data_IF_919633113106
#
_entry.id   IF_919633113106
#
_cell.length_a   1.000
_cell.length_b   1.000
_cell.length_c   1.000
_cell.angle_alpha   90.00
_cell.angle_beta   90.00
_cell.angle_gamma   90.00
#
_symmetry.space_group_name_H-M   'P 1'
#
loop_
_entity.id
_entity.type
_entity.pdbx_description
1 polymer ?
#
# COMPACT_ATOMS: atom_id res chain seq x y z
N UNK A 1 12.18 -29.18 22.49
CA UNK A 1 11.87 -27.99 21.52
C UNK A 1 11.80 -26.56 22.49
N UNK A 2 13.02 -25.52 22.76
CA UNK A 2 12.63 -24.52 23.81
C UNK A 2 11.60 -23.33 22.82
N UNK A 3 10.89 -22.74 24.10
CA UNK A 3 9.88 -21.96 23.17
C UNK A 3 10.36 -20.74 22.53
N UNK A 4 9.46 -19.92 21.20
CA UNK A 4 10.19 -19.21 20.34
C UNK A 4 10.67 -17.86 21.73
N UNK A 5 11.08 -17.26 21.84
CA UNK A 5 11.81 -15.99 22.36
C UNK A 5 10.70 -14.96 22.25
N UNK A 6 9.69 -14.24 22.72
CA UNK A 6 9.12 -12.82 22.36
C UNK A 6 9.74 -11.71 22.41
N UNK A 7 10.19 -11.22 21.72
CA UNK A 7 11.12 -10.31 21.63
C UNK A 7 11.83 -9.79 20.41
N UNK A 8 11.24 -9.35 19.66
CA UNK A 8 11.09 -7.94 18.76
C UNK A 8 9.77 -8.08 18.21
N UNK A 9 9.21 -6.50 18.45
CA UNK A 9 7.83 -6.05 17.78
C UNK A 9 8.48 -5.84 16.21
N UNK A 10 8.48 -6.72 15.51
CA UNK A 10 8.79 -6.29 13.69
C UNK A 10 8.56 -4.94 12.95
N UNK A 11 8.52 -4.00 14.12
CA UNK A 11 7.85 -2.46 13.78
C UNK A 11 9.00 -1.91 14.11
N UNK A 12 9.48 -0.97 13.07
CA UNK A 12 10.48 -0.13 13.11
C UNK A 12 10.90 0.28 11.81
N UNK A 13 11.80 1.34 11.82
CA UNK A 13 12.34 2.28 11.00
C UNK A 13 14.07 1.74 10.90
N UNK A 14 13.63 1.13 9.25
CA UNK A 14 14.87 0.89 8.47
C UNK A 14 15.83 1.51 7.80
N UNK A 15 16.62 1.93 8.35
CA UNK A 15 18.04 2.95 8.18
C UNK A 15 18.80 2.29 6.59
N UNK A 16 18.29 1.62 6.08
CA UNK A 16 19.22 1.31 4.84
C UNK A 16 18.94 2.10 3.87
N UNK A 17 19.33 2.48 2.62
CA UNK A 17 19.57 3.56 1.87
C UNK A 17 18.57 2.88 1.03
N UNK A 18 17.46 3.17 0.38
CA UNK A 18 16.47 2.70 -0.76
C UNK A 18 17.47 3.45 -1.90
N UNK A 19 16.95 2.40 -2.93
CA UNK A 19 17.90 2.38 -3.85
C UNK A 19 17.89 3.92 -4.77
N UNK A 20 18.89 4.72 -4.38
CA UNK A 20 18.97 6.31 -4.75
C UNK A 20 18.01 6.63 -5.91
N UNK A 21 17.92 5.64 -7.31
CA UNK A 21 17.64 5.90 -8.37
C UNK A 21 16.19 5.52 -8.37
N UNK A 22 15.60 4.43 -7.38
CA UNK A 22 14.21 4.46 -7.75
C UNK A 22 13.62 5.54 -7.13
N UNK A 23 14.14 5.79 -5.93
CA UNK A 23 13.47 7.26 -4.71
C UNK A 23 13.72 8.13 -6.12
N UNK A 24 14.67 8.60 -6.55
CA UNK A 24 14.61 9.67 -7.70
C UNK A 24 13.53 9.62 -8.49
N UNK A 25 13.12 8.47 -8.89
CA UNK A 25 12.31 8.28 -9.81
C UNK A 25 10.78 8.82 -9.16
N UNK A 26 10.66 8.43 -8.34
CA UNK A 26 9.17 8.64 -7.36
C UNK A 26 9.07 10.15 -7.23
N UNK A 27 10.62 10.25 -6.60
CA UNK A 27 10.97 12.17 -6.42
C UNK A 27 10.17 12.79 -7.70
N UNK A 28 11.08 12.62 -8.57
CA UNK A 28 10.36 13.26 -9.97
C UNK A 28 8.56 13.03 -10.13
N UNK A 29 8.39 11.77 -10.45
CA UNK A 29 7.01 11.67 -10.58
C UNK A 29 6.01 12.74 -8.90
N UNK A 30 6.40 12.94 -7.86
CA UNK A 30 5.84 13.42 -6.88
C UNK A 30 5.77 15.19 -7.74
N UNK A 31 7.26 15.14 -7.46
CA UNK A 31 7.25 16.76 -8.05
C UNK A 31 6.43 17.42 -9.31
N UNK A 32 6.00 16.65 -10.83
CA UNK A 32 5.37 16.67 -11.08
C UNK A 32 3.95 16.60 -11.10
N UNK A 33 3.17 15.74 -10.06
CA UNK A 33 2.17 15.84 -9.49
C UNK A 33 1.59 17.06 -8.33
N UNK A 34 2.76 17.33 -7.89
CA UNK A 34 2.76 18.75 -6.94
C UNK A 34 2.13 20.03 -7.85
N UNK A 35 2.88 20.03 -8.70
CA UNK A 35 3.03 20.79 -9.49
C UNK A 35 1.13 21.43 -10.83
N UNK A 36 0.49 20.17 -10.93
CA UNK A 36 -0.94 19.94 -11.20
C UNK A 36 -1.67 21.08 -10.64
N UNK A 37 -2.83 21.79 -11.58
CA UNK A 37 -3.64 22.09 -11.12
C UNK A 37 -4.43 22.15 -11.63
N UNK A 38 -5.95 21.82 -11.27
CA UNK A 38 -6.34 21.53 -9.24
C UNK A 38 -5.52 20.37 -9.13
N UNK A 39 -5.20 20.52 -7.91
CA UNK A 39 -4.30 19.34 -7.26
C UNK A 39 -5.13 18.32 -7.21
N UNK A 40 -4.35 16.86 -7.32
CA UNK A 40 -5.08 15.61 -8.03
C UNK A 40 -6.08 15.92 -6.31
N UNK A 41 -7.03 14.86 -6.60
CA UNK A 41 -7.58 14.13 -5.70
C UNK A 41 -7.21 12.67 -4.97
N UNK A 42 -7.24 12.95 -3.53
CA UNK A 42 -6.21 11.76 -3.01
C UNK A 42 -7.12 10.08 -3.37
N UNK A 43 -8.14 10.01 -3.95
CA UNK A 43 -8.77 9.01 -4.25
C UNK A 43 -8.20 8.64 -5.60
N UNK A 44 -7.91 9.10 -6.32
CA UNK A 44 -6.69 9.19 -7.74
C UNK A 44 -5.73 8.36 -7.42
N UNK A 45 -4.95 9.01 -6.38
CA UNK A 45 -3.61 8.74 -6.39
C UNK A 45 -3.78 7.03 -4.98
N UNK A 46 -4.36 6.41 -5.30
CA UNK A 46 -5.05 5.37 -4.46
C UNK A 46 -4.52 3.52 -5.74
N UNK A 47 -3.98 3.39 -5.26
CA UNK A 47 -3.43 1.94 -6.35
C UNK A 47 -2.70 2.46 -7.08
N UNK A 48 -1.52 3.31 -6.89
CA UNK A 48 -0.99 4.59 -7.88
C UNK A 48 0.30 3.89 -8.29
N UNK A 49 0.47 2.12 -7.80
CA UNK A 49 1.68 1.75 -8.57
C UNK A 49 0.82 0.50 -9.86
N UNK A 50 -0.51 0.72 -9.99
CA UNK A 50 -1.26 -0.23 -10.89
C UNK A 50 -0.93 0.56 -12.19
N UNK A 51 -0.19 -0.27 -13.23
CA UNK A 51 -0.39 0.42 -14.73
C UNK A 51 -1.56 0.76 -15.29
N UNK A 52 -2.54 -0.31 -14.48
CA UNK A 52 -3.69 -0.32 -15.87
C UNK A 52 -5.01 0.58 -14.41
N UNK A 53 -4.21 1.45 -13.88
CA UNK A 53 -5.16 2.07 -12.58
C UNK A 53 -5.64 2.94 -13.06
N UNK A 54 -6.48 3.91 -12.18
CA UNK A 54 -6.41 5.44 -12.40
C UNK A 54 -5.45 6.44 -12.35
N UNK A 55 -4.41 5.92 -11.49
CA UNK A 55 -3.48 7.18 -11.90
C UNK A 55 -2.07 7.07 -12.81
N UNK A 56 -2.33 5.87 -13.39
CA UNK A 56 -1.84 5.75 -15.18
C UNK A 56 -2.21 7.10 -15.87
N UNK A 57 -3.32 7.74 -16.13
CA UNK A 57 -3.23 8.75 -16.76
C UNK A 57 -2.82 9.71 -15.83
N UNK A 58 -2.27 10.14 -14.53
CA UNK A 58 -1.61 10.85 -13.84
C UNK A 58 -0.09 10.74 -13.81
N UNK A 59 0.48 9.77 -13.40
CA UNK A 59 1.83 9.99 -13.47
C UNK A 59 2.56 8.51 -13.89
N UNK A 60 3.90 7.98 -14.17
CA UNK A 60 4.42 6.82 -14.26
C UNK A 60 3.83 6.08 -13.42
N UNK A 61 3.26 4.57 -13.07
CA UNK A 61 3.08 3.76 -12.32
C UNK A 61 4.04 3.02 -11.74
N UNK A 62 4.90 2.35 -13.25
CA UNK A 62 6.49 1.56 -12.71
C UNK A 62 7.36 2.45 -11.63
N UNK A 63 7.27 3.86 -11.52
CA UNK A 63 8.19 4.88 -10.44
C UNK A 63 7.68 4.28 -9.03
N UNK A 64 6.72 3.62 -8.81
CA UNK A 64 5.88 3.14 -7.41
C UNK A 64 6.20 1.83 -7.37
N UNK A 65 5.51 1.16 -8.14
CA UNK A 65 5.63 -0.07 -8.31
C UNK A 65 6.94 -0.57 -8.10
N UNK A 66 7.88 0.06 -8.77
CA UNK A 66 10.20 -0.34 -8.84
C UNK A 66 9.98 -0.57 -6.87
N UNK A 67 9.20 0.44 -6.12
CA UNK A 67 9.71 0.74 -4.73
C UNK A 67 8.73 -0.43 -3.94
N UNK A 68 7.69 -0.99 -4.15
CA UNK A 68 7.21 -2.29 -3.83
C UNK A 68 8.26 -3.30 -4.19
N UNK A 69 8.67 -3.35 -5.12
CA UNK A 69 9.48 -5.22 -5.35
C UNK A 69 10.75 -4.51 -5.14
N UNK A 70 11.50 -3.78 -4.68
CA UNK A 70 12.80 -3.17 -4.37
C UNK A 70 13.07 -4.30 -3.09
N UNK A 71 14.45 -5.05 -3.02
CA UNK A 71 14.62 -5.83 -1.96
C UNK A 71 14.56 -4.96 -0.50
N UNK A 72 15.36 -4.09 -0.42
CA UNK A 72 14.81 -3.68 0.89
C UNK A 72 13.56 -3.71 1.43
N UNK A 73 12.72 -2.94 0.51
CA UNK A 73 11.09 -3.20 1.05
C UNK A 73 10.76 -4.44 1.39
N UNK A 74 10.88 -5.08 0.48
CA UNK A 74 9.62 -6.50 0.42
C UNK A 74 11.44 -7.43 1.95
N UNK A 75 12.38 -7.26 1.74
CA UNK A 75 13.15 -7.64 3.45
C UNK A 75 12.39 -6.84 4.37
N UNK A 76 11.65 -5.69 4.35
CA UNK A 76 11.44 -4.60 5.32
C UNK A 76 10.00 -5.54 5.63
N UNK A 77 9.06 -5.83 4.68
CA UNK A 77 7.96 -6.42 5.12
C UNK A 77 7.73 -8.07 5.50
N UNK A 78 9.02 -8.89 5.12
CA UNK A 78 8.74 -9.68 5.32
C UNK A 78 9.00 -9.91 6.57
N UNK A 79 9.87 -9.18 7.85
CA UNK A 79 10.29 -9.33 8.57
C UNK A 79 9.16 -8.95 9.80
N UNK A 80 7.91 -8.41 8.97
CA UNK A 80 6.73 -8.17 10.01
C UNK A 80 5.69 -9.78 9.54
N UNK A 81 5.24 -10.29 8.14
CA UNK A 81 4.41 -11.14 7.83
C UNK A 81 5.46 -12.42 7.13
N UNK A 82 6.58 -12.09 7.53
CA UNK A 82 6.93 -13.78 6.87
C UNK A 82 6.93 -13.67 5.64
N UNK A 83 7.86 -14.73 4.94
CA UNK A 83 8.25 -14.90 3.72
C UNK A 83 7.30 -14.40 2.08
N UNK A 84 6.14 -14.93 2.85
CA UNK A 84 5.10 -14.88 0.85
C UNK A 84 4.39 -13.99 1.30
N UNK A 85 4.45 -12.87 0.29
CA UNK A 85 3.87 -11.79 0.27
C UNK A 85 3.44 -11.10 -0.97
N UNK A 86 1.93 -10.76 -0.32
CA UNK A 86 0.75 -10.31 -1.19
C UNK A 86 0.99 -8.51 -1.17
N UNK A 87 1.45 -7.82 -2.32
CA UNK A 87 0.97 -6.83 -2.45
C UNK A 87 -0.57 -6.50 -2.78
N UNK A 88 -1.32 -5.54 -2.04
CA UNK A 88 -2.72 -5.87 -2.62
C UNK A 88 -3.02 -4.09 -2.88
N UNK A 89 -2.21 -3.19 -2.19
CA UNK A 89 -2.89 -1.22 -2.15
C UNK A 89 -1.01 -1.18 -2.20
N UNK A 90 -1.13 0.42 -2.81
CA UNK A 90 -0.58 1.27 -2.39
C UNK A 90 -1.07 2.81 -3.17
N UNK A 91 -0.83 3.65 -1.95
CA UNK A 91 -1.22 5.23 -2.19
C UNK A 91 -0.20 5.89 -1.89
N UNK A 92 -0.22 7.04 -2.90
CA UNK A 92 0.91 8.35 -2.81
C UNK A 92 -0.38 9.48 -1.66
N UNK A 93 0.04 10.03 -0.34
CA UNK A 93 0.04 11.02 -0.33
C UNK A 93 0.98 12.51 -0.36
N UNK A 94 0.50 13.72 -0.53
CA UNK A 94 0.99 14.34 -1.35
C UNK A 94 1.53 15.33 -0.20
N UNK A 95 0.97 15.13 1.28
CA UNK A 95 1.40 15.51 2.29
C UNK A 95 0.79 14.17 3.41
N UNK A 96 2.45 14.05 4.50
CA UNK A 96 2.04 13.17 5.66
C UNK A 96 1.35 13.78 6.65
N UNK A 97 0.98 15.01 6.63
CA UNK A 97 -0.76 15.09 7.66
C UNK A 97 -1.51 14.58 7.32
N UNK A 98 -1.91 14.56 6.04
CA UNK A 98 -3.24 13.79 5.62
C UNK A 98 -3.15 12.32 6.01
N UNK A 99 -1.64 12.04 6.09
CA UNK A 99 -1.90 10.20 6.50
C UNK A 99 -1.92 10.27 8.00
N UNK A 100 -1.29 10.90 8.52
CA UNK A 100 -1.18 11.21 10.45
C UNK A 100 -2.62 12.04 10.33
N UNK A 101 -3.96 12.46 9.90
CA UNK A 101 -4.63 12.49 10.07
C UNK A 101 -5.83 11.15 9.91
N UNK A 102 -5.30 10.63 8.69
CA UNK A 102 -6.27 9.18 8.47
C UNK A 102 -6.09 8.14 9.84
N UNK A 103 -4.70 7.90 9.97
CA UNK A 103 -3.97 7.45 11.08
C UNK A 103 -4.58 7.69 12.74
N UNK A 104 -4.61 8.45 13.09
CA UNK A 104 -5.70 9.31 14.34
C UNK A 104 -6.63 8.85 14.47
N UNK A 105 -7.58 9.16 13.33
CA UNK A 105 -8.86 8.42 13.41
C UNK A 105 -9.32 7.36 12.91
N UNK A 106 -8.33 6.26 13.13
CA UNK A 106 -8.48 4.49 13.32
C UNK A 106 -8.65 4.24 12.27
N UNK A 107 -8.40 4.60 10.92
CA UNK A 107 -8.57 4.44 9.58
C UNK A 107 -7.84 3.30 8.56
N UNK A 108 -6.34 3.29 9.06
CA UNK A 108 -5.46 2.56 8.82
C UNK A 108 -5.66 0.69 9.13
N UNK A 109 -5.64 -0.21 8.88
CA UNK A 109 -6.04 -1.64 9.32
C UNK A 109 -7.81 -1.60 9.35
N UNK A 110 -8.99 -0.35 9.28
CA UNK A 110 -9.92 -0.68 8.81
C UNK A 110 -11.03 -1.19 8.42
N UNK A 111 -10.08 -0.93 6.73
CA UNK A 111 -10.72 -1.10 5.15
C UNK A 111 -9.97 -2.49 4.76
N UNK A 112 -9.20 -2.95 5.38
CA UNK A 112 -8.52 -4.24 5.04
C UNK A 112 -8.91 -5.40 4.92
N UNK A 113 -9.24 -5.99 3.29
CA UNK A 113 -10.27 -7.05 3.24
C UNK A 113 -9.11 -8.59 3.24
N UNK A 114 -8.97 -8.63 4.25
CA UNK A 114 -7.96 -9.88 4.86
C UNK A 114 -8.32 -10.90 5.59
N UNK A 115 -8.30 -12.03 5.33
CA UNK A 115 -9.18 -13.37 6.39
C UNK A 115 -8.03 -14.33 6.11
N UNK A 116 -7.34 -14.38 7.55
CA UNK A 116 -7.96 -13.79 8.62
C UNK A 116 -7.18 -12.35 8.63
N UNK A 117 -7.39 -11.32 9.36
CA UNK A 117 -6.66 -10.01 9.70
C UNK A 117 -5.35 -9.88 9.87
N UNK A 118 -4.41 -9.91 8.84
CA UNK A 118 -3.22 -9.60 9.29
C UNK A 118 -2.11 -9.06 8.16
N UNK A 119 -0.87 -7.89 8.26
CA UNK A 119 -0.68 -7.25 7.33
C UNK A 119 0.16 -6.17 7.61
N UNK A 120 0.80 -5.60 6.73
CA UNK A 120 1.59 -4.78 7.13
C UNK A 120 1.74 -3.34 6.34
N UNK A 121 1.87 -2.78 7.32
CA UNK A 121 2.04 -1.11 6.25
C UNK A 121 3.32 -0.57 5.93
N UNK A 122 3.92 -0.73 4.84
CA UNK A 122 5.33 -0.07 4.59
C UNK A 122 5.66 1.38 3.96
N UNK A 123 6.14 2.30 4.92
CA UNK A 123 6.01 3.85 4.42
C UNK A 123 7.53 4.20 4.12
N UNK A 124 7.45 5.20 2.47
CA UNK A 124 8.45 5.21 2.06
C UNK A 124 8.55 7.12 2.20
N UNK A 125 8.70 7.78 3.11
CA UNK A 125 9.14 8.92 2.77
C UNK A 125 9.86 9.59 1.61
N UNK A 126 9.23 10.59 0.69
CA UNK A 126 9.91 10.96 -0.29
C UNK A 126 9.96 12.60 -0.45
N UNK A 127 10.52 12.87 0.30
CA UNK A 127 11.44 14.12 0.32
C UNK A 127 12.84 14.47 0.40
N UNK A 128 13.29 15.42 1.47
CA UNK A 128 15.02 15.64 1.18
C UNK A 128 15.55 13.99 1.62
N UNK A 129 15.02 13.31 2.77
CA UNK A 129 15.47 12.26 3.60
C UNK A 129 14.53 11.46 3.15
N UNK A 130 14.63 10.61 3.01
CA UNK A 130 14.02 9.39 2.11
C UNK A 130 14.51 8.08 3.42
N UNK A 131 13.55 7.50 3.48
CA UNK A 131 13.17 6.50 4.86
C UNK A 131 12.46 5.25 4.63
N UNK A 132 12.50 4.11 5.04
CA UNK A 132 11.31 3.12 4.97
C UNK A 132 11.14 3.02 6.58
N UNK A 133 9.87 3.08 7.06
CA UNK A 133 9.33 2.55 8.27
C UNK A 133 7.85 1.41 8.57
N UNK A 134 8.11 0.13 8.96
CA UNK A 134 7.02 -0.57 8.77
C UNK A 134 6.13 -0.83 9.57
N UNK A 135 5.25 -1.12 10.03
CA UNK A 135 4.05 -1.29 10.80
C UNK A 135 3.24 -2.72 10.67
N UNK A 136 3.11 -3.78 11.90
CA UNK A 136 1.63 -4.70 11.88
C UNK A 136 0.54 -4.09 11.65
N UNK A 137 -0.18 -4.65 10.84
CA UNK A 137 -1.52 -3.30 10.83
C UNK A 137 -2.71 -3.64 11.97
N UNK A 138 -2.10 -4.94 12.88
CA UNK A 138 -2.86 -5.59 14.16
C UNK A 138 -2.27 -4.44 15.00
N UNK A 139 -1.09 -3.94 15.27
CA UNK A 139 -0.61 -2.84 16.08
C UNK A 139 -1.62 -1.75 15.74
N UNK A 140 -1.70 -0.58 16.54
CA UNK A 140 -1.62 0.79 16.49
C UNK A 140 -0.76 1.65 15.60
N UNK A 141 -1.05 2.30 14.11
CA UNK A 141 -0.22 2.54 13.09
C UNK A 141 0.02 4.39 14.00
N UNK A 142 1.12 4.46 13.70
CA UNK A 142 1.57 5.52 14.20
C UNK A 142 2.60 6.24 13.13
N UNK A 143 2.41 7.16 12.54
CA UNK A 143 3.99 8.23 11.79
C UNK A 143 4.62 8.41 12.66
N UNK A 144 5.63 8.42 12.50
CA UNK A 144 6.85 8.83 13.38
C UNK A 144 6.90 10.26 13.68
N UNK A 145 6.97 10.81 14.39
CA UNK A 145 6.96 12.48 15.03
C UNK A 145 7.64 13.62 14.41
N UNK A 146 8.90 12.70 13.80
CA UNK A 146 10.31 13.42 13.11
C UNK A 146 9.70 13.94 11.55
N UNK A 147 8.37 13.19 11.38
CA UNK A 147 8.34 12.80 10.08
C UNK A 147 7.20 14.77 9.56
N UNK A 148 7.84 15.42 8.63
CA UNK A 148 7.39 16.90 8.92
C UNK A 148 5.89 16.55 7.67
N UNK A 149 5.31 17.83 8.53
CA UNK A 149 3.96 17.41 7.52
C UNK A 149 3.29 17.60 6.07
N UNK A 150 4.64 18.25 5.64
CA UNK A 150 4.36 18.69 4.50
C UNK A 150 5.11 17.45 3.41
N UNK A 151 5.98 16.86 4.39
CA UNK A 151 6.68 15.52 3.33
C UNK A 151 5.54 15.01 2.45
N UNK A 152 6.02 14.61 1.57
CA UNK A 152 5.09 13.35 0.51
C UNK A 152 5.42 11.96 1.27
N UNK A 153 4.13 11.07 1.21
CA UNK A 153 4.49 9.89 1.40
C UNK A 153 4.19 8.49 0.71
N UNK A 154 4.92 7.24 0.43
CA UNK A 154 4.21 6.69 -0.22
C UNK A 154 3.67 5.47 0.99
N UNK A 155 2.59 4.83 0.80
CA UNK A 155 2.26 3.77 1.59
C UNK A 155 1.92 2.76 0.70
N UNK A 156 2.48 1.92 1.36
CA UNK A 156 2.18 0.27 0.57
C UNK A 156 1.86 -0.22 1.41
N UNK A 157 0.61 -1.18 1.20
CA UNK A 157 -0.03 -2.60 2.02
C UNK A 157 -0.02 -3.78 1.43
N UNK A 158 0.11 -4.40 2.41
CA UNK A 158 0.84 -5.84 2.05
C UNK A 158 -0.04 -7.00 2.72
N UNK A 159 0.07 -8.18 2.68
CA UNK A 159 -0.85 -9.21 3.41
C UNK A 159 0.35 -10.58 3.62
N UNK A 160 -0.15 -11.36 4.16
CA UNK A 160 0.86 -13.04 4.10
C UNK A 160 0.11 -13.52 3.11
N UNK A 161 0.36 -14.19 2.25
CA UNK A 161 -0.21 -15.00 1.01
C UNK A 161 -0.58 -16.19 1.81
N UNK A 162 -1.20 -16.18 3.60
CA UNK A 162 -1.60 -17.22 4.42
C UNK A 162 -3.35 -16.58 4.66
N UNK A 163 -3.04 -15.01 4.39
CA UNK A 163 -3.99 -14.55 4.56
C UNK A 163 -5.12 -14.37 3.23
N UNK A 164 -6.49 -14.47 2.78
CA UNK A 164 -7.15 -14.12 2.09
C UNK A 164 -7.59 -12.91 1.82
N UNK A 165 -7.64 -12.60 0.38
CA UNK A 165 -7.71 -11.08 0.20
C UNK A 165 -9.31 -11.45 -0.44
N UNK A 166 -10.09 -11.03 0.75
CA UNK A 166 -11.56 -10.85 0.18
C UNK A 166 -12.26 -9.42 -0.97
N UNK A 167 -13.07 -10.63 -2.21
CA UNK A 167 -13.42 -9.54 -2.68
C UNK A 167 -15.06 -9.13 -2.74
N UNK A 168 -15.22 -9.94 -1.75
CA UNK A 168 -17.03 -9.86 -0.84
C UNK A 168 -17.08 -8.40 -0.98
N UNK A 169 -17.81 -7.64 -2.11
CA UNK A 169 -18.58 -6.51 -1.18
C UNK A 169 -19.36 -6.28 0.21
N UNK A 170 -19.77 -7.57 0.07
CA UNK A 170 -20.43 -7.76 1.56
C UNK A 170 -19.46 -7.82 2.34
N UNK A 171 -18.27 -8.51 2.94
CA UNK A 171 -17.58 -8.14 3.86
C UNK A 171 -17.35 -6.65 4.87
N UNK A 172 -17.18 -7.09 6.22
CA UNK A 172 -17.55 -5.68 6.99
C UNK A 172 -16.23 -4.65 6.26
N UNK A 173 -15.06 -4.91 5.74
CA UNK A 173 -13.97 -3.92 5.79
C UNK A 173 -14.34 -3.33 4.14
N UNK A 174 -14.63 -3.87 3.43
CA UNK A 174 -15.54 -3.95 1.96
C UNK A 174 -16.14 -2.65 1.93
N UNK A 175 -17.29 -3.13 3.03
CA UNK A 175 -18.41 -2.44 3.18
C UNK A 175 -18.35 -0.89 3.59
N UNK A 176 -17.63 -0.89 4.49
CA UNK A 176 -17.21 0.38 5.43
C UNK A 176 -16.28 0.86 4.54
N UNK A 177 -15.10 0.56 3.64
CA UNK A 177 -14.28 1.24 2.61
C UNK A 177 -15.26 1.98 1.70
N UNK A 178 -16.38 1.24 1.21
CA UNK A 178 -16.95 1.80 -0.10
C UNK A 178 -17.74 3.18 0.79
N UNK A 179 -18.29 2.81 2.26
CA UNK A 179 -18.75 4.46 3.01
C UNK A 179 -18.22 5.27 2.93
N UNK A 180 -16.69 5.25 3.73
CA UNK A 180 -16.28 6.04 3.89
C UNK A 180 -14.51 6.57 3.30
N UNK A 181 -14.91 5.92 2.15
CA UNK A 181 -13.60 6.27 0.55
C UNK A 181 -14.26 6.16 -0.26
N UNK A 182 -15.21 7.23 -0.69
CA UNK A 182 -15.41 7.13 -1.96
C UNK A 182 -14.86 7.49 -2.98
N UNK A 183 -15.35 6.86 -4.02
CA UNK A 183 -14.12 6.42 -5.36
C UNK A 183 -13.31 5.57 -5.08
N UNK A 184 -13.30 4.90 -4.16
CA UNK A 184 -12.24 3.65 -4.31
C UNK A 184 -13.01 2.47 -3.79
N UNK A 185 -12.85 1.30 -4.78
CA UNK A 185 -13.16 0.08 -4.81
C UNK A 185 -12.48 -1.27 -4.68
N UNK A 186 -11.95 -1.53 -3.29
CA UNK A 186 -10.74 -2.33 -2.90
C UNK A 186 -11.27 -3.71 -3.80
N UNK A 187 -12.76 -4.19 -4.01
CA UNK A 187 -12.84 -5.28 -4.60
C UNK A 187 -12.47 -5.67 -6.13
N UNK A 188 -12.25 -4.92 -6.56
CA UNK A 188 -11.48 -4.89 -8.05
C UNK A 188 -9.78 -4.74 -7.84
N UNK A 189 -9.33 -4.67 -6.77
CA UNK A 189 -7.80 -3.81 -6.94
C UNK A 189 -6.87 -5.54 -7.09
N UNK A 190 -5.90 -5.41 -8.47
CA UNK A 190 -5.25 -5.98 -8.66
C UNK A 190 -4.10 -6.26 -7.61
N UNK A 191 -3.72 -8.01 -7.53
CA UNK A 191 -2.71 -8.21 -6.69
C UNK A 191 -1.14 -8.20 -7.16
N UNK A 192 -0.20 -8.69 -5.82
CA UNK A 192 1.28 -9.10 -7.10
C UNK A 192 1.79 -9.87 -5.84
N UNK A 193 1.89 -10.86 -6.10
CA UNK A 193 3.03 -12.22 -5.48
C UNK A 193 4.71 -11.62 -5.25
N UNK A 194 4.87 -10.82 -4.45
CA UNK A 194 6.33 -10.06 -4.34
C UNK A 194 7.39 -10.89 -4.53
N UNK A 195 6.47 -12.24 -3.21
CA UNK A 195 7.87 -12.76 -2.91
C UNK A 195 6.78 -14.28 -2.40
N UNK A 196 7.55 -15.28 -2.09
CA UNK A 196 7.19 -17.28 -2.35
C UNK A 196 6.09 -17.49 -2.61
N UNK A 197 5.27 -18.16 -2.23
CA UNK A 197 3.65 -18.79 -2.47
C UNK A 197 2.33 -18.17 -2.31
N UNK A 198 1.59 -18.48 -2.96
CA UNK A 198 0.29 -18.13 -2.00
C UNK A 198 -0.17 -19.59 -1.42
N UNK A 199 -0.42 -19.27 -0.22
CA UNK A 199 -1.20 -20.46 0.42
C UNK A 199 -2.71 -20.04 0.80
N UNK A 200 -3.34 -19.45 0.33
CA UNK A 200 -4.89 -19.01 0.70
C UNK A 200 -5.60 -18.82 -0.89
N UNK A 201 -5.54 -19.31 -1.95
CA UNK A 201 -6.30 -19.41 -3.03
C UNK A 201 -6.59 -17.83 -3.44
N UNK A 202 -5.82 -16.78 -3.54
CA UNK A 202 -5.99 -15.30 -3.87
C UNK A 202 -5.82 -15.05 -4.83
N UNK A 203 -6.95 -13.83 -5.79
CA UNK A 203 -7.16 -14.32 -7.40
C UNK A 203 -6.25 -12.88 -7.31
N UNK A 204 -4.99 -13.05 -8.12
CA UNK A 204 -4.26 -12.64 -8.80
C UNK A 204 -4.35 -12.14 -10.21
N UNK A 205 -5.81 -12.60 -10.60
CA UNK A 205 -6.23 -12.10 -12.59
C UNK A 205 -7.15 -10.87 -12.27
N UNK A 206 -8.14 -10.75 -11.41
CA UNK A 206 -8.99 -9.30 -10.70
C UNK A 206 -7.99 -8.39 -10.73
N UNK A 207 -8.35 -7.36 -11.63
CA UNK A 207 -8.04 -5.82 -11.47
C UNK A 207 -7.24 -5.50 -12.84
N UNK A 208 -6.73 -6.33 -13.62
CA UNK A 208 -5.58 -6.50 -14.55
C UNK A 208 -6.05 -6.45 -15.63
N UNK A 209 -7.01 -6.84 -16.42
CA UNK A 209 -8.03 -6.95 -17.35
C UNK A 209 -9.46 -5.94 -16.87
N UNK A 210 -9.45 -4.93 -18.09
CA UNK A 210 -10.43 -4.52 -17.84
C UNK A 210 -11.80 -5.24 -19.13
N UNK A 211 -12.77 -5.18 -18.03
CA UNK A 211 -13.72 -5.93 -18.60
C UNK A 211 -13.82 -5.54 -20.04
N UNK A 212 -14.17 -6.35 -21.38
CA UNK A 212 -14.15 -5.80 -22.56
C UNK A 212 -15.51 -5.33 -22.69
N UNK A 213 -15.86 -4.21 -22.98
CA UNK A 213 -17.32 -3.66 -23.32
C UNK A 213 -18.08 -4.58 -23.77
N UNK A 214 -19.23 -5.04 -23.60
CA UNK A 214 -20.77 -5.90 -23.75
C UNK A 214 -21.41 -4.80 -24.26
N UNK A 215 -21.77 -4.63 -25.53
CA UNK A 215 -23.35 -3.83 -25.95
C UNK A 215 -24.33 -4.19 -25.15
N UNK A 216 -24.82 -5.12 -24.63
CA UNK A 216 -25.73 -5.86 -24.04
C UNK A 216 -25.48 -6.77 -22.52
N UNK A 217 -26.13 -6.09 -21.83
CA UNK A 217 -26.33 -7.20 -20.42
C UNK A 217 -27.20 -8.23 -20.38
N UNK A 218 -26.54 -9.16 -19.89
CA UNK A 218 -27.34 -10.34 -19.38
C UNK A 218 -27.96 -10.02 -18.02
#
# INVERSE_FOLDING_TARGET
MPPLATGDTGTGRFGAVLPDTLVRRAQDAVARLLAVQPAPRRERLSGIHNPWGFAAGLTDPWSFLDLCESDLTVDAIERVIGSDIVLWDSELYLCARDYRAFVADGREGRYWPAEPLAGVVALITLGVSPALHVFDVREPAALPADIADAEPLYVIRAIPAASRFSRDAKMPANRVAMQEQLLINYTTRPLWLLRGEDRAGNDFVTGFASDPPRWASR
#
